data_IF_982596479484
#
_entry.id   IF_982596479484
#
_cell.length_a   1.000
_cell.length_b   1.000
_cell.length_c   1.000
_cell.angle_alpha   90.00
_cell.angle_beta   90.00
_cell.angle_gamma   90.00
#
_symmetry.space_group_name_H-M   'P 1'
#
loop_
_entity.id
_entity.type
_entity.pdbx_description
1 polymer ?
#
# COMPACT_ATOMS: atom_id res chain seq x y z
N UNK A 1 14.22 -17.57 29.77
CA UNK A 1 14.05 -16.53 28.77
C UNK A 1 15.53 -16.55 28.03
N UNK A 2 15.52 -17.21 27.04
CA UNK A 2 16.34 -17.23 25.88
C UNK A 2 16.39 -16.02 25.38
N UNK A 3 17.19 -14.69 25.59
CA UNK A 3 17.91 -13.12 24.78
C UNK A 3 18.55 -14.05 24.60
N UNK A 4 18.13 -14.00 22.80
CA UNK A 4 19.06 -14.57 21.65
C UNK A 4 19.54 -13.25 21.17
N UNK A 5 21.10 -13.43 21.20
CA UNK A 5 21.27 -11.86 20.85
C UNK A 5 21.58 -11.45 19.09
N UNK A 6 20.69 -12.47 18.42
CA UNK A 6 20.58 -12.59 17.32
C UNK A 6 19.71 -11.38 16.82
N UNK A 7 20.43 -10.48 15.65
CA UNK A 7 19.40 -9.37 15.01
C UNK A 7 19.61 -9.61 13.54
N UNK A 8 18.52 -8.94 12.98
CA UNK A 8 18.47 -9.27 11.56
C UNK A 8 18.39 -7.61 10.93
N UNK A 9 18.57 -7.04 9.73
CA UNK A 9 18.52 -5.66 8.97
C UNK A 9 17.05 -5.95 8.58
N UNK A 10 15.94 -4.54 9.05
CA UNK A 10 15.09 -4.06 8.81
C UNK A 10 14.80 -2.48 8.85
N UNK A 11 13.73 -2.48 8.31
CA UNK A 11 13.21 -0.66 7.85
C UNK A 11 12.51 -0.82 8.93
N UNK A 12 13.18 0.32 9.75
CA UNK A 12 11.65 0.51 11.23
C UNK A 12 10.56 1.25 10.09
N UNK A 13 9.57 1.37 11.03
CA UNK A 13 8.11 2.20 10.87
C UNK A 13 7.77 3.46 11.51
N UNK A 14 7.54 4.42 11.40
CA UNK A 14 6.87 5.28 12.57
C UNK A 14 6.29 4.72 13.70
N UNK A 15 5.13 3.38 13.40
CA UNK A 15 4.66 3.12 14.36
C UNK A 15 6.28 1.86 15.66
N UNK A 16 7.10 1.76 14.95
CA UNK A 16 8.19 1.61 15.57
C UNK A 16 8.83 -0.04 15.09
N UNK A 17 7.50 -0.72 14.53
CA UNK A 17 7.75 -2.18 13.84
C UNK A 17 8.86 -1.86 12.96
N UNK A 18 8.96 -3.25 12.51
CA UNK A 18 10.38 -3.40 11.29
C UNK A 18 9.42 -4.67 10.25
N UNK A 19 10.02 -4.10 8.83
CA UNK A 19 9.87 -4.35 7.77
C UNK A 19 10.86 -5.51 7.18
N UNK A 20 10.51 -6.40 7.16
CA UNK A 20 12.41 -7.01 6.08
C UNK A 20 12.50 -6.56 4.71
N UNK A 21 11.53 -5.98 4.39
CA UNK A 21 11.19 -5.36 3.24
C UNK A 21 10.93 -3.88 3.15
N UNK A 22 10.67 -3.19 1.46
CA UNK A 22 10.56 -1.91 1.85
C UNK A 22 9.49 -1.71 0.34
N UNK A 23 8.40 -2.22 0.58
CA UNK A 23 8.19 -2.16 -1.25
C UNK A 23 7.12 -0.78 -1.14
N UNK A 24 6.58 -0.53 -2.20
CA UNK A 24 5.66 0.62 -2.61
C UNK A 24 4.41 -0.50 -2.94
N UNK A 25 3.67 -0.48 -2.30
CA UNK A 25 2.24 -0.98 -2.32
C UNK A 25 1.25 -0.06 -3.10
N UNK A 26 0.79 -0.83 -4.49
CA UNK A 26 -0.88 0.04 -5.59
C UNK A 26 -1.59 -0.95 -5.01
N UNK A 27 -2.66 -0.29 -3.92
CA UNK A 27 -3.76 -0.90 -3.12
C UNK A 27 -5.12 -0.49 -4.13
N UNK A 28 -5.59 -1.39 -4.83
CA UNK A 28 -6.52 -1.47 -5.22
C UNK A 28 -8.00 -0.98 -4.54
N UNK A 29 -9.01 -0.78 -4.45
CA UNK A 29 -10.08 -0.30 -3.79
C UNK A 29 -11.44 -0.61 -3.95
N UNK A 30 -11.26 -1.48 -5.09
CA UNK A 30 -12.18 -2.39 -5.66
C UNK A 30 -11.92 -3.71 -6.80
N UNK A 31 -12.50 -4.02 -7.10
CA UNK A 31 -12.03 -4.80 -7.91
C UNK A 31 -12.42 -4.96 -10.00
N UNK A 32 -12.52 -3.37 -10.01
CA UNK A 32 -12.68 -2.30 -11.02
C UNK A 32 -11.12 -2.11 -11.19
N UNK A 33 -10.45 -1.95 -9.77
CA UNK A 33 -9.14 -1.00 -9.82
C UNK A 33 -8.19 -2.13 -10.12
N UNK A 34 -8.31 -3.29 -9.81
CA UNK A 34 -7.31 -4.31 -9.80
C UNK A 34 -6.20 -4.57 -10.81
N UNK A 35 -6.77 -4.24 -12.10
CA UNK A 35 -5.94 -4.18 -13.39
C UNK A 35 -4.86 -3.46 -13.29
N UNK A 36 -5.87 -2.13 -13.16
CA UNK A 36 -4.87 -0.95 -13.24
C UNK A 36 -3.78 -0.78 -12.22
N UNK A 37 -4.05 -1.21 -10.96
CA UNK A 37 -3.03 -1.43 -9.45
C UNK A 37 -1.79 -2.66 -10.05
N UNK A 38 -2.37 -3.62 -10.49
CA UNK A 38 -1.43 -4.61 -11.14
C UNK A 38 -0.59 -4.33 -12.48
N UNK A 39 -0.87 -3.44 -12.82
CA UNK A 39 -0.03 -2.86 -14.40
C UNK A 39 0.95 -2.19 -13.89
N UNK A 40 0.37 -1.09 -12.89
CA UNK A 40 1.72 0.38 -12.18
C UNK A 40 2.27 -0.63 -11.68
N UNK A 41 2.07 -1.72 -10.45
CA UNK A 41 3.07 -2.13 -9.79
C UNK A 41 4.38 -3.09 -10.58
N UNK A 42 3.76 -3.90 -11.96
CA UNK A 42 4.42 -4.93 -12.71
C UNK A 42 5.82 -3.61 -13.45
N UNK A 43 5.43 -2.61 -13.67
CA UNK A 43 6.25 -1.34 -14.49
C UNK A 43 7.36 -0.48 -13.11
N UNK A 44 7.12 -0.76 -12.15
CA UNK A 44 7.71 -0.32 -11.07
C UNK A 44 8.63 -1.19 -10.52
N UNK A 45 9.97 -1.19 -10.33
CA UNK A 45 10.83 -2.02 -8.93
C UNK A 45 10.70 -1.73 -8.27
N UNK A 46 10.59 -2.57 -7.18
CA UNK A 46 9.77 -2.69 -5.71
C UNK A 46 8.30 -2.07 -5.28
N UNK A 47 7.58 -2.31 -6.22
CA UNK A 47 6.56 -1.91 -6.29
C UNK A 47 5.63 -3.48 -6.07
N UNK A 48 4.93 -3.43 -5.77
CA UNK A 48 4.06 -4.97 -5.46
C UNK A 48 2.71 -4.16 -5.33
N UNK A 49 1.64 -5.13 -5.77
CA UNK A 49 0.20 -4.91 -5.54
C UNK A 49 -0.64 -6.03 -4.55
N UNK A 50 -1.62 -5.97 -4.10
CA UNK A 50 -3.16 -6.95 -3.81
C UNK A 50 -3.99 -6.59 -4.27
N UNK A 51 -5.26 -7.64 -4.82
CA UNK A 51 -6.12 -7.85 -5.38
C UNK A 51 -6.86 -7.72 -4.43
N UNK A 52 -7.96 -6.71 -4.46
CA UNK A 52 -9.52 -6.77 -3.67
C UNK A 52 -10.13 -7.13 -4.95
N UNK A 53 -10.83 -8.13 -4.04
CA UNK A 53 -11.95 -8.73 -5.30
C UNK A 53 -13.61 -8.30 -4.79
N UNK A 54 -13.17 -7.18 -3.90
CA UNK A 54 -14.58 -6.93 -3.81
C UNK A 54 -15.22 -5.96 -4.38
N UNK A 55 -16.26 -5.39 -4.81
CA UNK A 55 -16.61 -4.28 -5.23
C UNK A 55 -17.59 -3.68 -4.54
N UNK A 56 -18.55 -2.52 -5.04
CA UNK A 56 -19.78 -1.72 -4.50
C UNK A 56 -20.98 -2.57 -3.80
N UNK A 57 -21.37 -3.58 -4.75
CA UNK A 57 -22.35 -4.73 -4.38
C UNK A 57 -22.41 -5.00 -2.64
N UNK A 58 -21.73 -4.69 -1.83
CA UNK A 58 -21.23 -5.44 -0.72
C UNK A 58 -22.38 -4.58 0.66
N UNK A 59 -23.17 -5.45 0.93
CA UNK A 59 -23.59 -5.20 2.59
C UNK A 59 -22.49 -4.52 3.73
N UNK A 60 -23.71 -3.65 4.28
CA UNK A 60 -22.64 -2.65 5.06
C UNK A 60 -21.71 -2.64 5.82
N UNK A 61 -21.64 -4.05 6.32
CA UNK A 61 -20.77 -5.11 7.36
C UNK A 61 -19.67 -5.61 6.68
N UNK A 62 -19.71 -5.73 5.32
CA UNK A 62 -18.99 -6.81 4.50
C UNK A 62 -17.95 -5.36 4.04
N UNK A 63 -18.60 -4.11 3.51
CA UNK A 63 -17.57 -3.30 3.17
C UNK A 63 -17.00 -2.40 3.70
N UNK A 64 -17.38 -2.88 5.53
CA UNK A 64 -16.18 -2.24 6.46
C UNK A 64 -15.42 -3.42 6.80
N UNK A 65 -15.65 -4.41 6.57
CA UNK A 65 -14.19 -5.51 7.25
C UNK A 65 -13.69 -5.72 6.02
N UNK A 66 -14.35 -5.12 4.38
CA UNK A 66 -12.88 -5.17 3.00
C UNK A 66 -12.31 -3.98 3.63
N UNK A 67 -12.86 -2.65 3.77
CA UNK A 67 -12.01 -1.17 4.56
C UNK A 67 -10.97 -1.84 5.36
N UNK A 68 -11.87 -2.06 6.40
CA UNK A 68 -10.10 -2.59 7.47
C UNK A 68 -9.65 -3.49 6.89
N UNK A 69 -9.95 -4.29 6.16
CA UNK A 69 -8.32 -5.07 5.48
C UNK A 69 -7.36 -4.26 4.63
N UNK A 70 -7.99 -3.71 3.60
CA UNK A 70 -7.33 -2.89 2.85
C UNK A 70 -6.27 -2.41 3.57
N UNK A 71 -6.63 -1.35 4.30
CA UNK A 71 -6.13 -0.67 5.75
C UNK A 71 -5.18 -1.49 6.16
N UNK A 72 -5.56 -2.08 6.70
CA UNK A 72 -4.41 -3.14 7.66
C UNK A 72 -3.24 -3.68 6.71
N UNK A 73 -3.93 -3.90 5.48
CA UNK A 73 -2.55 -4.81 4.60
C UNK A 73 -1.67 -3.22 3.78
N UNK A 74 -2.08 -2.31 3.84
CA UNK A 74 -1.38 -0.95 3.96
C UNK A 74 -0.53 -0.89 4.91
N UNK A 75 -0.75 -1.00 5.90
CA UNK A 75 -0.45 -0.78 7.41
C UNK A 75 0.76 -2.02 7.91
N UNK A 76 1.08 -3.22 6.60
CA UNK A 76 2.17 -4.33 6.96
C UNK A 76 3.74 -3.54 7.15
N UNK A 77 4.75 -3.90 7.98
CA UNK A 77 6.03 -3.54 8.18
C UNK A 77 6.93 -3.51 6.91
N UNK A 78 6.45 -4.53 6.01
CA UNK A 78 7.12 -4.17 4.16
C UNK A 78 6.72 -3.34 3.78
N UNK A 79 5.42 -2.76 3.78
CA UNK A 79 4.93 -1.01 3.55
C UNK A 79 5.41 -0.28 3.51
N UNK A 80 6.55 0.29 2.94
CA UNK A 80 6.96 1.66 2.81
C UNK A 80 6.51 2.87 2.51
N UNK A 81 5.47 2.74 1.49
CA UNK A 81 4.79 3.95 0.81
C UNK A 81 3.60 3.37 0.04
N UNK A 82 2.32 4.01 -0.14
CA UNK A 82 1.42 3.32 -1.02
C UNK A 82 0.87 4.31 -1.94
N UNK A 83 0.65 3.50 -2.85
CA UNK A 83 -0.78 4.26 -4.04
C UNK A 83 -1.46 3.41 -3.58
N UNK A 84 -2.97 4.32 -3.73
CA UNK A 84 -4.33 3.77 -3.64
C UNK A 84 -4.71 4.08 -4.79
N UNK A 85 -5.60 3.07 -5.83
CA UNK A 85 -6.72 3.20 -6.58
C UNK A 85 -7.65 2.69 -6.86
N UNK A 86 -8.20 3.56 -6.86
CA UNK A 86 -9.68 3.69 -7.00
C UNK A 86 -10.58 3.63 -8.51
N UNK A 87 -11.62 3.35 -8.79
CA UNK A 87 -12.37 3.49 -9.70
C UNK A 87 -13.33 5.01 -9.81
N UNK A 88 -13.51 5.06 -8.73
CA UNK A 88 -14.28 6.78 -8.45
C UNK A 88 -15.49 6.29 -8.51
N UNK A 89 -16.31 5.58 -8.27
CA UNK A 89 -17.73 5.50 -8.17
C UNK A 89 -17.87 3.95 -7.13
N UNK A 90 -17.25 4.03 -6.56
CA UNK A 90 -16.89 2.56 -5.75
C UNK A 90 -17.49 3.08 -4.47
N UNK A 91 -18.53 2.13 -3.90
CA UNK A 91 -18.75 2.45 -2.44
C UNK A 91 -17.87 2.55 -1.03
N UNK A 92 -16.85 1.76 -1.09
CA UNK A 92 -15.62 1.87 -0.65
C UNK A 92 -14.83 3.24 -1.06
N UNK A 93 -15.08 4.34 -0.67
CA UNK A 93 -14.46 5.26 -0.96
C UNK A 93 -12.98 5.74 -0.59
N UNK A 94 -12.07 5.70 -2.11
CA UNK A 94 -11.16 5.37 -2.32
C UNK A 94 -9.99 6.89 -1.43
N UNK A 95 -10.43 8.05 -0.98
CA UNK A 95 -10.09 8.87 -0.94
C UNK A 95 -10.09 8.72 1.13
N UNK A 96 -11.06 7.91 1.48
CA UNK A 96 -11.26 8.05 2.94
C UNK A 96 -10.44 6.90 3.62
N UNK A 97 -9.89 6.09 2.73
CA UNK A 97 -9.25 4.81 2.66
C UNK A 97 -7.75 5.29 2.77
N UNK A 98 -7.94 6.30 1.91
CA UNK A 98 -6.00 6.93 1.30
C UNK A 98 -5.75 8.08 3.22
N UNK A 99 -6.64 8.85 3.59
CA UNK A 99 -6.61 9.51 4.21
C UNK A 99 -6.30 8.30 6.32
N UNK A 100 -7.06 7.52 6.16
CA UNK A 100 -6.95 6.22 7.17
C UNK A 100 -5.29 6.05 7.24
N UNK A 101 -4.69 5.66 5.83
CA UNK A 101 -3.47 4.82 5.71
C UNK A 101 -2.19 6.05 5.81
N UNK A 102 -3.12 7.45 5.71
CA UNK A 102 -2.05 8.28 5.87
C UNK A 102 -1.88 8.74 7.50
N UNK A 103 -2.84 8.70 8.20
CA UNK A 103 -2.51 8.38 9.66
C UNK A 103 -1.51 7.42 10.22
N UNK A 104 -1.01 6.37 9.68
CA UNK A 104 0.31 6.01 9.82
C UNK A 104 1.36 6.20 9.76
N UNK A 105 1.35 7.66 9.23
CA UNK A 105 2.55 8.17 8.80
C UNK A 105 3.59 7.69 7.82
N UNK A 106 2.72 6.72 6.68
CA UNK A 106 3.28 6.15 5.48
C UNK A 106 2.95 7.13 4.73
N UNK A 107 3.89 7.74 3.60
CA UNK A 107 4.02 8.48 2.50
C UNK A 107 3.09 7.79 1.41
N UNK A 108 1.78 8.29 1.12
CA UNK A 108 0.62 7.84 0.79
C UNK A 108 -0.33 8.81 -0.31
N UNK A 109 -0.55 7.80 -1.82
CA UNK A 109 -1.41 8.95 -2.49
C UNK A 109 -2.49 8.05 -3.13
N UNK A 110 -3.38 8.71 -3.63
CA UNK A 110 -4.75 8.38 -3.92
C UNK A 110 -5.00 8.72 -5.39
N UNK A 111 -5.45 7.97 -6.31
CA UNK A 111 -5.97 8.19 -7.66
C UNK A 111 -6.64 7.69 -7.74
N UNK A 112 -7.72 7.76 -9.42
CA UNK A 112 -9.05 7.22 -9.19
C UNK A 112 -9.28 7.49 -11.10
N UNK A 113 -8.97 6.26 -11.39
CA UNK A 113 -9.63 6.42 -12.69
C UNK A 113 -10.35 7.23 -13.73
N UNK A 114 -11.30 7.18 -13.14
CA UNK A 114 -12.44 8.35 -13.64
C UNK A 114 -12.15 9.75 -13.49
N UNK A 115 -11.32 10.63 -12.97
CA UNK A 115 -10.66 11.90 -12.21
C UNK A 115 -9.47 11.46 -13.29
N UNK A 116 -8.75 10.74 -13.42
CA UNK A 116 -7.35 10.83 -14.23
C UNK A 116 -7.82 10.97 -15.55
N UNK A 117 -9.44 10.55 -15.80
CA UNK A 117 -9.72 10.14 -17.57
C UNK A 117 -9.75 9.54 -18.09
N UNK A 118 -9.43 7.89 -17.50
CA UNK A 118 -9.37 6.68 -17.97
C UNK A 118 -8.43 5.99 -17.72
N UNK A 119 -8.20 4.71 -18.06
CA UNK A 119 -7.23 3.75 -17.47
C UNK A 119 -6.10 4.19 -17.72
N UNK A 120 -5.69 4.18 -19.30
CA UNK A 120 -4.21 4.48 -19.68
C UNK A 120 -3.06 6.04 -18.88
N UNK A 121 -4.23 6.98 -18.70
CA UNK A 121 -3.34 8.13 -18.23
C UNK A 121 -3.35 8.00 -16.62
N UNK A 122 -4.65 6.98 -15.81
CA UNK A 122 -4.39 6.54 -14.30
C UNK A 122 -3.33 5.46 -13.88
N UNK A 123 -2.98 4.58 -15.16
CA UNK A 123 -1.79 4.03 -15.39
C UNK A 123 -0.43 4.95 -15.37
N UNK A 124 -0.61 6.12 -16.29
CA UNK A 124 1.27 6.96 -16.30
C UNK A 124 0.72 7.33 -14.96
N UNK A 125 -0.14 7.99 -14.30
CA UNK A 125 0.40 8.56 -12.94
C UNK A 125 0.16 7.85 -12.11
N UNK A 126 0.15 6.89 -11.39
CA UNK A 126 0.15 5.99 -11.10
C UNK A 126 1.63 5.45 -10.98
N UNK A 127 1.68 5.59 -12.38
CA UNK A 127 3.97 4.90 -12.46
C UNK A 127 4.34 6.35 -12.05
N UNK A 128 3.85 7.07 -12.74
CA UNK A 128 4.64 8.11 -11.95
C UNK A 128 5.04 7.93 -10.55
N UNK A 129 3.95 8.24 -9.56
CA UNK A 129 4.04 8.40 -8.43
C UNK A 129 4.54 7.16 -7.63
N UNK A 130 4.59 5.94 -8.12
CA UNK A 130 5.00 4.96 -7.83
C UNK A 130 6.53 4.13 -7.60
N UNK A 131 7.05 5.49 -9.00
CA UNK A 131 8.62 5.80 -8.83
C UNK A 131 8.84 6.66 -8.44
N UNK A 132 8.40 7.77 -7.91
CA UNK A 132 8.76 8.42 -7.12
C UNK A 132 9.05 7.92 -5.50
N UNK A 133 8.10 7.40 -5.09
CA UNK A 133 8.22 6.15 -3.70
C UNK A 133 9.68 5.11 -4.11
N UNK A 134 9.54 4.38 -4.71
CA UNK A 134 10.19 3.94 -4.87
C UNK A 134 12.34 4.30 -5.23
N UNK A 135 11.98 5.38 -5.35
CA UNK A 135 13.33 6.01 -5.36
C UNK A 135 13.25 6.67 -3.96
N UNK A 136 12.61 7.44 -3.47
CA UNK A 136 12.49 7.78 -1.92
C UNK A 136 13.02 6.77 -0.85
N UNK A 137 12.10 5.17 -1.03
CA UNK A 137 12.41 3.84 -0.37
C UNK A 137 14.18 3.64 -0.54
N UNK A 138 14.47 3.68 -1.59
CA UNK A 138 15.77 3.29 -2.03
C UNK A 138 16.68 3.86 -1.30
N UNK A 139 16.60 5.07 -0.85
CA UNK A 139 17.41 6.22 0.14
C UNK A 139 17.73 5.53 1.39
N UNK A 140 16.30 4.43 1.72
CA UNK A 140 16.54 4.39 3.23
C UNK A 140 17.45 3.01 3.54
N UNK A 141 18.47 2.97 4.32
CA UNK A 141 19.21 2.16 5.25
C UNK A 141 18.41 1.36 5.81
N UNK A 142 18.65 -0.14 5.89
CA UNK A 142 17.96 -1.02 6.95
C UNK A 142 19.24 -0.68 8.23
N UNK A 143 18.15 -1.17 9.55
CA UNK A 143 18.69 -0.89 10.81
C UNK A 143 18.63 -2.21 11.24
N UNK A 144 19.81 -2.45 12.11
CA UNK A 144 19.68 -3.65 13.23
C UNK A 144 18.50 -3.49 14.06
N UNK A 145 17.59 -4.66 14.15
CA UNK A 145 16.91 -4.98 15.00
C UNK A 145 16.97 -6.34 15.47
N UNK A 146 16.69 -6.45 17.12
CA UNK A 146 16.49 -7.82 17.65
C UNK A 146 15.60 -8.85 16.88
N UNK A 147 15.78 -10.09 16.57
CA UNK A 147 15.17 -11.35 16.29
C UNK A 147 13.54 -11.20 16.63
N UNK A 148 13.39 -11.12 17.95
CA UNK A 148 12.29 -10.35 19.09
C UNK A 148 11.17 -9.38 18.26
N UNK A 149 11.53 -8.51 17.61
CA UNK A 149 10.70 -7.40 16.25
C UNK A 149 10.29 -8.26 14.96
N UNK A 150 10.67 -9.80 14.75
CA UNK A 150 9.95 -10.18 13.99
C UNK A 150 8.81 -10.94 14.34
N UNK A 151 7.62 -10.27 13.15
CA UNK A 151 6.30 -10.74 13.33
C UNK A 151 5.78 -12.13 12.32
#
# INVERSE_FOLDING_TARGET
MIMSNETFLGFRRPDGRFGIRNYVLILPTSVCANKVAQDIARQVKGATWVNNDFGCCQVAGDARLTEKTLINVANNPNVGAIVVVGLGCEGAEPLRIAEEITAFGKPTSCITIQEEGGTLKCQARGISLARDYAQQLSMQKPQQAPVSELL
#
